data_IF_094631281222
#
_entry.id   IF_094631281222
#
_cell.length_a   1.000
_cell.length_b   1.000
_cell.length_c   1.000
_cell.angle_alpha   90.00
_cell.angle_beta   90.00
_cell.angle_gamma   90.00
#
_symmetry.space_group_name_H-M   'P 1'
#
loop_
_entity.id
_entity.type
_entity.pdbx_description
1 polymer ?
#
# COMPACT_ATOMS: atom_id res chain seq x y z
N UNK A 1 -3.97 -25.69 8.39
CA UNK A 1 -4.63 -26.17 7.46
C UNK A 1 -3.86 -25.50 6.18
N UNK A 2 -3.62 -26.04 5.23
CA UNK A 2 -2.58 -25.50 4.17
C UNK A 2 -3.39 -24.56 3.46
N UNK A 3 -2.32 -23.33 3.11
CA UNK A 3 -2.66 -22.31 2.27
C UNK A 3 -3.53 -23.11 0.84
N UNK A 4 -4.52 -22.30 0.47
CA UNK A 4 -5.16 -22.92 -0.90
C UNK A 4 -4.36 -22.29 -1.76
N UNK A 5 -3.88 -23.29 -2.58
CA UNK A 5 -3.75 -22.99 -3.83
C UNK A 5 -4.68 -22.37 -5.24
N UNK A 6 -4.94 -21.30 -4.97
CA UNK A 6 -6.31 -20.93 -5.99
C UNK A 6 -5.68 -20.74 -7.25
N UNK A 7 -4.23 -20.43 -7.59
CA UNK A 7 -4.20 -20.58 -9.02
C UNK A 7 -4.42 -22.10 -9.49
N UNK A 8 -3.83 -23.06 -9.27
CA UNK A 8 -4.55 -24.47 -9.69
C UNK A 8 -5.95 -24.75 -9.48
N UNK A 9 -6.83 -24.20 -8.00
CA UNK A 9 -8.62 -24.43 -8.20
C UNK A 9 -9.05 -23.65 -9.51
N UNK A 10 -8.72 -22.35 -9.91
CA UNK A 10 -9.02 -21.80 -10.74
C UNK A 10 -8.64 -22.14 -12.57
N UNK A 11 -7.51 -23.04 -12.49
CA UNK A 11 -6.99 -23.32 -13.73
C UNK A 11 -5.65 -22.01 -14.21
N UNK A 12 -5.94 -20.94 -12.83
CA UNK A 12 -4.79 -19.55 -13.42
C UNK A 12 -3.32 -20.11 -13.44
N UNK A 13 -3.00 -19.72 -14.11
CA UNK A 13 -1.36 -18.93 -14.47
C UNK A 13 -0.94 -17.68 -14.04
N UNK A 14 0.67 -17.95 -13.78
CA UNK A 14 1.13 -16.25 -13.25
C UNK A 14 0.76 -15.21 -14.05
N UNK A 15 0.25 -15.66 -15.56
CA UNK A 15 -0.09 -14.51 -16.52
C UNK A 15 -1.38 -13.89 -16.29
N UNK A 16 -2.29 -14.69 -15.38
CA UNK A 16 -3.83 -13.84 -15.23
C UNK A 16 -3.89 -13.14 -13.71
N UNK A 17 -2.58 -13.16 -12.84
CA UNK A 17 -2.10 -12.63 -12.06
C UNK A 17 -1.46 -11.12 -12.81
N UNK A 18 -0.81 -11.40 -13.52
CA UNK A 18 -0.06 -10.11 -13.97
C UNK A 18 -1.33 -9.31 -14.92
N UNK A 19 -2.34 -9.34 -15.14
CA UNK A 19 -3.27 -9.06 -16.26
C UNK A 19 -4.15 -8.40 -15.07
N UNK A 20 -4.38 -9.00 -14.30
CA UNK A 20 -4.96 -8.74 -13.12
C UNK A 20 -4.53 -7.37 -11.92
N UNK A 21 -3.28 -7.68 -11.95
CA UNK A 21 -2.45 -6.76 -11.39
C UNK A 21 -2.05 -5.57 -12.60
N UNK A 22 -2.18 -5.58 -13.82
CA UNK A 22 -2.12 -4.55 -14.63
C UNK A 22 -3.07 -3.71 -15.05
N UNK A 23 -4.11 -4.49 -14.86
CA UNK A 23 -6.03 -4.09 -14.83
C UNK A 23 -5.58 -2.95 -14.24
N UNK A 24 -5.81 -3.74 -12.41
CA UNK A 24 -6.07 -3.05 -11.40
C UNK A 24 -5.18 -1.88 -11.43
N UNK A 25 -4.04 -1.52 -11.73
CA UNK A 25 -3.05 -0.76 -11.65
C UNK A 25 -3.78 0.75 -12.85
N UNK A 26 -3.69 0.15 -13.92
CA UNK A 26 -4.54 0.91 -14.61
C UNK A 26 -5.84 1.56 -13.84
N UNK A 27 -6.53 0.96 -13.58
CA UNK A 27 -7.56 1.69 -12.96
C UNK A 27 -6.96 2.75 -11.67
N UNK A 28 -5.86 2.22 -10.71
CA UNK A 28 -5.69 3.45 -9.81
C UNK A 28 -4.80 4.32 -10.20
N UNK A 29 -4.10 4.21 -11.98
CA UNK A 29 -3.66 5.44 -12.33
C UNK A 29 -5.05 6.59 -13.00
N UNK A 30 -5.94 6.21 -13.48
CA UNK A 30 -7.86 6.63 -13.71
C UNK A 30 -7.98 7.58 -12.49
N UNK A 31 -7.27 7.16 -10.76
CA UNK A 31 -8.47 7.44 -9.73
C UNK A 31 -9.32 6.66 -9.69
N UNK A 32 -9.75 5.91 -10.11
CA UNK A 32 -10.74 4.76 -10.29
C UNK A 32 -10.54 3.88 -8.88
N UNK A 33 -10.25 4.14 -7.71
CA UNK A 33 -10.29 3.84 -6.38
C UNK A 33 -11.20 2.59 -6.01
N UNK A 34 -12.39 2.75 -6.50
CA UNK A 34 -13.38 2.00 -5.87
C UNK A 34 -13.70 0.62 -6.83
N UNK A 35 -13.10 0.77 -8.24
CA UNK A 35 -13.19 -0.62 -9.09
C UNK A 35 -11.64 -1.18 -8.98
N UNK A 36 -10.46 0.04 -8.45
CA UNK A 36 -9.18 -0.80 -8.33
C UNK A 36 -9.44 -1.76 -7.13
N UNK A 37 -9.62 -1.21 -5.92
CA UNK A 37 -9.78 -1.92 -4.75
C UNK A 37 -10.19 -3.35 -5.11
N UNK A 38 -11.17 -4.04 -6.08
CA UNK A 38 -12.15 -4.90 -6.17
C UNK A 38 -10.84 -5.67 -6.78
N UNK A 39 -9.61 -5.29 -7.76
CA UNK A 39 -8.51 -6.16 -8.28
C UNK A 39 -7.62 -5.95 -7.48
N UNK A 40 -7.16 -5.41 -6.64
CA UNK A 40 -6.14 -5.00 -5.20
C UNK A 40 -6.37 -6.74 -4.11
N UNK A 41 -8.20 -6.38 -3.86
CA UNK A 41 -8.63 -7.27 -2.90
C UNK A 41 -8.24 -8.61 -3.72
N UNK A 42 -8.75 -8.83 -4.42
CA UNK A 42 -8.25 -10.56 -5.16
C UNK A 42 -6.87 -10.86 -4.95
N UNK A 43 -5.82 -9.92 -5.82
CA UNK A 43 -4.55 -9.93 -5.24
C UNK A 43 -4.01 -10.69 -4.36
N UNK A 44 -4.75 -9.70 -3.40
CA UNK A 44 -4.09 -10.09 -1.94
C UNK A 44 -4.52 -11.40 -1.01
N UNK A 45 -5.92 -12.19 -1.66
CA UNK A 45 -5.77 -13.62 -2.07
C UNK A 45 -4.71 -14.25 -2.65
N UNK A 46 -5.15 -14.07 -3.88
CA UNK A 46 -4.34 -14.76 -5.13
C UNK A 46 -2.46 -14.84 -5.01
N UNK A 47 -2.01 -14.25 -4.88
CA UNK A 47 -0.76 -13.84 -4.43
C UNK A 47 -0.45 -13.05 -3.35
N UNK A 48 -0.79 -13.64 -2.58
CA UNK A 48 -0.40 -13.17 -0.95
C UNK A 48 1.08 -12.58 -0.45
N UNK A 49 1.91 -13.18 -1.39
CA UNK A 49 3.32 -12.95 -1.04
C UNK A 49 3.89 -11.46 -1.90
N UNK A 50 3.21 -10.25 -2.86
CA UNK A 50 3.65 -9.55 -3.36
C UNK A 50 3.23 -8.63 -2.28
N UNK A 51 4.23 -7.67 -1.95
CA UNK A 51 4.98 -6.47 -1.24
C UNK A 51 4.11 -5.13 -1.88
N UNK A 52 4.50 -5.35 -3.28
CA UNK A 52 3.82 -4.15 -4.23
C UNK A 52 2.43 -4.10 -4.19
N UNK A 53 1.56 -5.16 -4.59
CA UNK A 53 0.30 -5.29 -4.41
C UNK A 53 -0.68 -4.96 -2.46
N UNK A 54 0.50 -5.39 -2.09
CA UNK A 54 -0.06 -5.08 -0.57
C UNK A 54 -0.20 -3.73 -0.40
N UNK A 55 1.24 -2.71 -0.49
CA UNK A 55 1.50 -1.40 -0.36
C UNK A 55 0.69 -0.68 -1.72
N UNK A 56 0.26 -1.36 -2.76
CA UNK A 56 -0.62 -0.56 -3.70
C UNK A 56 -2.14 -0.76 -3.11
N UNK A 57 -2.40 -1.89 -2.41
CA UNK A 57 -3.92 -1.85 -1.94
C UNK A 57 -3.81 -0.87 -0.38
N UNK A 58 -2.77 -0.49 0.77
CA UNK A 58 -2.47 0.06 1.33
C UNK A 58 -3.18 1.79 1.06
N UNK A 59 -2.54 1.97 -0.28
CA UNK A 59 -2.34 3.43 -0.89
C UNK A 59 -4.19 3.51 -1.16
N UNK A 60 -4.66 2.36 -2.15
CA UNK A 60 -5.76 2.38 -2.39
C UNK A 60 -6.76 3.06 -1.41
N UNK A 61 -6.31 2.30 -0.13
CA UNK A 61 -7.60 2.36 1.17
C UNK A 61 -7.35 3.84 1.74
N UNK A 62 -6.35 4.46 1.57
CA UNK A 62 -5.82 5.86 1.72
C UNK A 62 -6.87 6.87 0.77
N UNK A 63 -7.21 6.60 -0.30
CA UNK A 63 -7.44 7.57 -1.14
C UNK A 63 -8.94 7.05 -1.03
N UNK A 64 -9.52 6.11 -0.56
CA UNK A 64 -10.96 5.81 -0.32
C UNK A 64 -11.28 6.54 1.64
N UNK A 65 -10.44 7.46 2.19
CA UNK A 65 -10.53 7.50 3.33
C UNK A 65 -10.71 6.25 4.56
N UNK A 66 -10.27 5.65 4.56
CA UNK A 66 -9.77 4.19 4.93
C UNK A 66 -8.85 4.01 5.97
N UNK A 67 -8.37 4.68 6.50
CA UNK A 67 -7.00 4.63 6.78
C UNK A 67 -5.99 3.27 7.82
N UNK A 68 -7.41 3.17 8.79
CA UNK A 68 -7.25 1.43 9.42
C UNK A 68 -7.26 0.49 8.40
N UNK A 69 -7.86 0.42 7.59
CA UNK A 69 -7.57 -0.66 6.73
C UNK A 69 -6.52 -1.10 5.81
N UNK A 70 -6.16 0.18 5.60
CA UNK A 70 -4.34 1.16 5.05
C UNK A 70 -3.37 0.63 5.80
N UNK A 71 -3.66 0.37 7.02
CA UNK A 71 -2.50 -0.20 8.44
C UNK A 71 -2.17 -1.60 8.22
N UNK A 72 -3.54 -2.20 7.92
CA UNK A 72 -3.28 -3.59 7.61
C UNK A 72 -1.87 -3.99 6.56
N UNK A 73 -2.76 -3.97 5.58
CA UNK A 73 -1.94 -3.77 3.96
C UNK A 73 -0.24 -3.49 4.10
N UNK A 74 -0.59 -2.56 4.49
CA UNK A 74 1.18 -1.71 4.68
C UNK A 74 2.09 -2.56 5.76
N UNK A 75 1.25 -2.88 6.93
CA UNK A 75 2.10 -3.94 7.97
C UNK A 75 2.36 -5.36 7.04
N UNK A 76 1.55 -5.44 6.25
CA UNK A 76 1.99 -6.94 5.53
C UNK A 76 3.06 -6.18 4.21
N UNK A 77 2.57 -5.23 3.65
CA UNK A 77 4.07 -5.07 2.87
C UNK A 77 5.64 -4.46 2.96
N UNK A 78 5.29 -4.25 4.79
CA UNK A 78 7.06 -4.17 5.46
C UNK A 78 7.32 -5.47 6.04
N UNK A 79 6.41 -6.32 6.27
CA UNK A 79 6.70 -7.41 6.71
C UNK A 79 7.45 -8.80 5.65
N UNK A 80 6.91 -8.28 4.50
CA UNK A 80 7.74 -8.54 2.69
C UNK A 80 8.96 -7.80 2.45
N UNK A 81 8.60 -6.64 2.17
CA UNK A 81 9.43 -5.62 1.94
C UNK A 81 10.21 -4.92 3.49
N UNK A 82 11.27 -4.81 4.25
CA UNK A 82 11.22 -3.77 5.02
C UNK A 82 12.08 -2.75 5.07
N UNK A 83 11.48 -1.35 5.04
CA UNK A 83 12.50 -0.30 5.01
C UNK A 83 12.26 0.54 3.16
N UNK A 84 11.05 -0.56 2.97
CA UNK A 84 10.56 0.27 1.96
C UNK A 84 9.99 1.92 2.16
N UNK A 85 10.54 3.06 1.16
CA UNK A 85 10.38 4.31 1.12
C UNK A 85 8.75 4.87 0.85
N UNK A 86 8.24 4.02 -0.21
CA UNK A 86 6.83 4.56 -0.31
C UNK A 86 5.76 3.83 0.86
N UNK A 87 5.91 2.74 1.24
CA UNK A 87 5.23 1.66 2.33
C UNK A 87 5.51 3.18 3.43
N UNK A 88 6.27 3.37 4.07
CA UNK A 88 6.63 4.02 4.83
C UNK A 88 6.35 5.24 4.79
N UNK A 89 6.19 5.92 3.59
CA UNK A 89 5.03 6.96 3.40
C UNK A 89 3.47 7.10 4.23
N UNK A 90 3.43 6.10 2.97
CA UNK A 90 1.73 5.71 3.13
C UNK A 90 1.39 5.47 4.36
N UNK A 91 2.12 4.61 5.63
CA UNK A 91 2.09 4.22 7.17
C UNK A 91 1.63 5.79 7.66
N UNK A 92 2.79 6.66 7.73
CA UNK A 92 2.84 7.64 7.99
C UNK A 92 1.48 8.51 8.37
N UNK A 93 0.99 8.88 6.24
CA UNK A 93 -0.26 9.04 5.85
C UNK A 93 -1.08 8.42 7.06
N UNK A 94 -1.31 7.41 6.99
CA UNK A 94 -2.38 6.14 7.53
C UNK A 94 -1.91 7.05 9.06
N UNK A 95 -1.30 7.18 9.72
CA UNK A 95 -1.30 7.44 11.12
C UNK A 95 -2.01 8.60 10.92
N UNK A 96 -1.15 9.96 10.25
CA UNK A 96 -2.23 11.32 10.22
C UNK A 96 -3.31 10.87 10.02
N UNK A 97 -3.84 10.35 8.94
CA UNK A 97 -5.72 10.15 9.23
C UNK A 97 -5.93 9.83 10.39
N UNK A 98 -5.31 8.64 11.40
CA UNK A 98 -5.87 8.18 12.68
C UNK A 98 -6.07 8.89 13.78
N UNK A 99 -5.34 10.70 13.68
CA UNK A 99 -4.51 10.98 14.60
C UNK A 99 -3.55 10.69 15.68
N UNK A 100 -2.46 9.59 14.95
CA UNK A 100 -1.47 9.27 15.40
C UNK A 100 -0.25 10.17 15.39
N UNK A 101 -0.29 10.84 15.52
CA UNK A 101 0.48 12.46 15.11
C UNK A 101 2.02 11.86 15.48
N UNK A 102 2.09 11.44 16.54
CA UNK A 102 3.15 11.13 17.36
C UNK A 102 4.23 9.83 16.38
N UNK A 103 3.21 8.95 15.93
CA UNK A 103 3.69 7.86 15.55
C UNK A 103 4.01 8.10 13.68
N UNK A 104 2.90 8.86 13.54
CA UNK A 104 3.32 9.78 12.01
C UNK A 104 4.70 10.51 11.64
N UNK A 105 4.92 11.58 12.56
CA UNK A 105 5.91 11.73 12.98
C UNK A 105 7.43 11.48 13.08
N UNK A 106 7.19 10.42 13.86
CA UNK A 106 8.64 9.75 13.71
C UNK A 106 8.62 9.02 12.43
N UNK A 107 8.02 8.63 11.76
CA UNK A 107 8.02 7.97 10.55
C UNK A 107 8.65 9.29 9.40
N UNK A 108 7.64 10.55 9.33
CA UNK A 108 8.00 11.46 8.30
C UNK A 108 9.80 11.82 8.81
N UNK A 109 9.88 11.91 9.82
CA UNK A 109 11.71 12.14 10.60
C UNK A 109 12.47 11.22 9.41
N UNK A 110 11.99 9.66 9.68
CA UNK A 110 13.24 8.55 9.03
C UNK A 110 12.96 9.20 7.31
N UNK A 111 12.08 9.55 6.86
CA UNK A 111 11.91 9.74 5.70
C UNK A 111 12.24 11.13 5.16
N UNK A 112 12.41 11.95 6.14
CA UNK A 112 12.96 13.65 5.58
C UNK A 112 14.11 13.38 4.76
N UNK A 113 15.29 12.59 4.71
CA UNK A 113 16.31 12.48 4.28
C UNK A 113 16.45 11.38 2.99
N UNK A 114 15.76 10.74 2.62
CA UNK A 114 15.27 9.44 1.80
C UNK A 114 15.68 10.22 0.68
N UNK A 115 16.29 9.17 -0.34
CA UNK A 115 17.14 9.57 -1.49
C UNK A 115 16.00 10.64 -2.62
N UNK A 116 15.13 9.94 -2.61
CA UNK A 116 13.74 10.09 -3.74
C UNK A 116 12.86 11.14 -3.23
N UNK A 117 13.12 12.82 -3.96
CA UNK A 117 12.88 13.88 -3.65
C UNK A 117 11.00 13.83 -3.77
N UNK A 118 10.18 13.31 -4.14
CA UNK A 118 9.31 13.09 -4.28
C UNK A 118 8.42 12.27 -2.70
N UNK A 119 9.20 11.52 -1.92
CA UNK A 119 9.20 10.92 -0.81
C UNK A 119 9.27 11.98 0.16
N UNK A 120 10.73 12.35 -0.04
CA UNK A 120 11.58 13.05 1.11
C UNK A 120 10.84 14.72 1.59
N UNK A 121 10.30 15.28 0.02
CA UNK A 121 9.62 16.30 0.04
C UNK A 121 8.30 16.44 1.18
N UNK A 122 7.41 15.01 0.85
CA UNK A 122 6.22 15.08 1.22
C UNK A 122 6.57 15.17 2.70
N UNK A 123 7.22 14.20 2.92
CA UNK A 123 7.73 13.86 4.44
C UNK A 123 7.86 15.14 5.59
N UNK A 124 9.21 16.05 4.74
CA UNK A 124 8.93 17.24 5.33
C UNK A 124 7.71 18.31 4.95
N UNK A 125 7.38 18.08 4.52
CA UNK A 125 5.94 19.03 4.71
C UNK A 125 5.00 18.21 5.55
N UNK A 126 4.94 17.18 5.41
CA UNK A 126 3.98 16.65 6.58
C UNK A 126 4.60 17.25 8.22
N UNK A 127 6.18 16.81 8.39
CA UNK A 127 6.51 17.55 9.10
C UNK A 127 6.03 19.06 9.67
N UNK A 128 6.25 19.53 8.38
CA UNK A 128 5.83 21.13 8.70
C UNK A 128 4.34 21.70 9.43
N UNK A 129 3.76 20.85 8.81
CA UNK A 129 1.98 20.80 8.40
C UNK A 129 1.79 20.53 10.16
N UNK A 130 2.57 19.43 11.01
CA UNK A 130 2.01 18.98 12.49
C UNK A 130 3.32 19.68 13.28
N UNK A 131 3.71 20.60 13.15
CA UNK A 131 4.81 20.75 14.21
C UNK A 131 4.29 22.64 14.70
#
# INVERSE_FOLDING_TARGET
MGKINWLNKLGWTEEHIEDLRYTGYSYVRQGKYNIALAFFEALNVLDPESAYDAQTLGAIFLELNEPAKALKSLDRALKLETDHGPTLLNLAKAFFMLGKIEEALKLSHILKNEPDPSISNVAKALILAYS
#
